data_IF_492465314876
#
_entry.id   IF_492465314876
#
_cell.length_a   1.000
_cell.length_b   1.000
_cell.length_c   1.000
_cell.angle_alpha   90.00
_cell.angle_beta   90.00
_cell.angle_gamma   90.00
#
_symmetry.space_group_name_H-M   'P 1'
#
loop_
_entity.id
_entity.type
_entity.pdbx_description
1 polymer ?
#
# COMPACT_ATOMS: atom_id res chain seq x y z
N UNK A 1 11.80 15.22 -67.26
CA UNK A 1 11.74 14.15 -65.67
C UNK A 1 11.07 15.32 -64.50
N UNK A 2 9.52 14.62 -63.91
CA UNK A 2 9.27 15.38 -62.89
C UNK A 2 9.79 14.90 -61.55
N UNK A 3 10.77 15.26 -60.74
CA UNK A 3 10.87 14.50 -59.34
C UNK A 3 9.34 14.33 -58.57
N UNK A 4 8.74 13.06 -58.20
CA UNK A 4 7.85 13.07 -57.72
C UNK A 4 8.69 12.62 -56.14
N UNK A 5 8.00 14.00 -55.32
CA UNK A 5 8.50 14.38 -53.76
C UNK A 5 7.40 13.26 -53.12
N UNK A 6 7.78 12.05 -52.37
CA UNK A 6 7.12 11.50 -51.32
C UNK A 6 6.82 12.09 -49.82
N UNK A 7 5.68 12.82 -49.79
CA UNK A 7 5.66 13.32 -48.52
C UNK A 7 6.16 12.03 -47.26
N UNK A 8 6.58 12.73 -46.30
CA UNK A 8 7.12 12.49 -45.49
C UNK A 8 6.89 12.41 -43.96
N UNK A 9 5.54 12.32 -44.35
CA UNK A 9 4.15 12.10 -43.50
C UNK A 9 3.79 10.67 -43.07
N UNK A 10 4.18 9.97 -44.23
CA UNK A 10 3.58 8.47 -43.71
C UNK A 10 4.50 7.44 -43.06
N UNK A 11 5.71 8.36 -42.80
CA UNK A 11 6.43 7.51 -41.56
C UNK A 11 6.72 8.03 -40.35
N UNK A 12 5.98 8.87 -39.82
CA UNK A 12 5.61 9.61 -38.25
C UNK A 12 4.73 8.96 -37.73
N UNK A 13 3.46 8.67 -38.54
CA UNK A 13 2.26 8.21 -37.62
C UNK A 13 2.16 6.57 -37.81
N UNK A 14 3.44 5.90 -38.36
CA UNK A 14 3.26 4.13 -38.15
C UNK A 14 4.29 4.22 -36.30
N UNK A 15 5.62 4.86 -36.65
CA UNK A 15 6.19 4.81 -35.36
C UNK A 15 5.52 4.97 -34.24
N UNK A 16 3.98 6.30 -34.48
CA UNK A 16 3.84 6.48 -33.36
C UNK A 16 2.33 5.59 -32.76
N UNK A 17 2.01 5.14 -33.76
CA UNK A 17 0.79 3.42 -33.72
C UNK A 17 1.45 2.41 -33.04
N UNK A 18 3.00 2.27 -33.74
CA UNK A 18 3.88 0.87 -32.91
C UNK A 18 4.47 1.22 -31.45
N UNK A 19 4.25 2.56 -31.04
CA UNK A 19 4.69 2.82 -29.55
C UNK A 19 3.69 2.99 -28.68
N UNK A 20 2.26 2.57 -29.22
CA UNK A 20 1.19 3.12 -28.14
C UNK A 20 0.59 1.59 -27.71
N UNK A 21 0.99 0.73 -28.93
CA UNK A 21 0.52 -1.07 -28.22
C UNK A 21 1.68 -1.65 -27.88
N UNK A 22 2.63 -1.01 -26.46
CA UNK A 22 3.51 -1.29 -25.79
C UNK A 22 3.22 -0.95 -24.30
N UNK A 23 3.12 -1.98 -23.45
CA UNK A 23 2.37 -1.53 -22.34
C UNK A 23 0.56 -1.40 -21.77
N UNK A 24 0.23 -2.47 -22.40
CA UNK A 24 -1.09 -3.27 -21.60
C UNK A 24 -0.54 -4.13 -21.25
N UNK A 25 0.28 -4.88 -20.29
CA UNK A 25 0.75 -6.05 -19.87
C UNK A 25 -0.41 -6.48 -19.09
N UNK A 26 -1.75 -7.43 -19.65
CA UNK A 26 -2.83 -7.69 -18.84
C UNK A 26 -1.68 -8.20 -17.61
N UNK A 27 -2.10 -7.69 -16.44
CA UNK A 27 -1.68 -7.99 -14.80
C UNK A 27 -2.76 -9.91 -14.94
N UNK A 28 -2.36 -10.70 -15.54
CA UNK A 28 -2.99 -11.91 -15.47
C UNK A 28 -1.84 -12.41 -14.03
N UNK A 29 -3.06 -12.08 -12.91
CA UNK A 29 -2.24 -12.98 -11.29
C UNK A 29 -2.17 -14.38 -11.87
N UNK A 30 -1.31 -14.84 -11.75
CA UNK A 30 -0.96 -15.94 -12.15
C UNK A 30 -0.50 -16.82 -11.14
N UNK A 31 -0.54 -17.99 -10.54
CA UNK A 31 0.43 -18.17 -9.53
C UNK A 31 1.53 -18.36 -9.54
N UNK A 32 2.45 -17.61 -8.74
CA UNK A 32 4.10 -17.69 -8.71
C UNK A 32 4.87 -18.67 -7.18
N UNK A 33 5.36 -19.63 -7.00
CA UNK A 33 5.70 -20.47 -6.15
C UNK A 33 6.21 -19.09 -5.24
N UNK A 34 7.34 -18.10 -5.79
CA UNK A 34 8.33 -17.33 -5.00
C UNK A 34 7.67 -16.12 -4.51
N UNK A 35 6.32 -16.56 -4.99
CA UNK A 35 5.52 -15.16 -4.45
C UNK A 35 5.05 -13.88 -5.23
N UNK A 36 4.91 -13.13 -4.29
CA UNK A 36 4.98 -11.64 -5.21
C UNK A 36 5.47 -10.32 -3.92
N UNK A 37 7.03 -9.86 -4.74
CA UNK A 37 7.53 -8.89 -4.08
C UNK A 37 6.45 -7.70 -3.66
N UNK A 38 6.61 -7.55 -2.65
CA UNK A 38 5.65 -6.01 -2.25
C UNK A 38 6.27 -4.79 -2.55
N UNK A 39 5.15 -4.43 -3.50
CA UNK A 39 5.73 -2.58 -4.17
C UNK A 39 4.13 -1.58 -3.35
N UNK A 40 5.18 -0.76 -3.54
CA UNK A 40 4.38 0.54 -3.37
C UNK A 40 2.86 0.81 -4.25
N UNK A 41 2.03 0.15 -3.99
CA UNK A 41 0.36 0.62 -4.31
C UNK A 41 0.17 1.96 -4.39
N UNK A 42 0.39 2.26 -2.90
CA UNK A 42 -0.60 3.80 -2.52
C UNK A 42 0.51 4.46 -1.49
N UNK A 43 0.81 5.96 -1.70
CA UNK A 43 1.28 6.47 -1.14
C UNK A 43 1.18 7.42 -0.61
N UNK A 44 1.14 8.94 -0.48
CA UNK A 44 0.22 10.36 0.01
C UNK A 44 0.93 10.95 1.51
N UNK A 45 0.24 11.88 1.82
CA UNK A 45 -0.05 12.97 2.62
C UNK A 45 -1.71 13.00 3.26
N UNK A 46 -1.96 12.78 4.10
CA UNK A 46 -3.28 13.36 4.97
C UNK A 46 -3.33 14.02 6.30
N UNK A 47 -4.31 14.71 6.16
CA UNK A 47 -3.98 15.74 7.73
C UNK A 47 -5.42 14.82 8.17
N UNK A 48 -5.41 13.48 8.76
CA UNK A 48 -5.53 12.34 9.41
C UNK A 48 -5.19 11.51 9.71
N UNK A 49 -5.40 10.36 9.29
CA UNK A 49 -4.71 8.84 9.75
C UNK A 49 -4.62 8.03 8.82
N UNK A 50 -3.60 6.92 8.88
CA UNK A 50 -4.06 5.72 8.72
C UNK A 50 -4.09 4.53 9.61
N UNK A 51 -5.32 4.31 9.85
CA UNK A 51 -5.92 2.96 10.46
C UNK A 51 -5.47 1.82 9.98
N UNK A 52 -5.38 1.10 10.74
CA UNK A 52 -4.83 -0.57 10.58
C UNK A 52 -5.03 -1.45 11.62
N UNK A 53 -6.07 -2.31 11.83
CA UNK A 53 -6.53 -3.99 12.07
C UNK A 53 -6.61 -4.61 11.91
N UNK A 54 -6.53 -5.70 12.48
CA UNK A 54 -6.61 -7.40 11.87
C UNK A 54 -7.45 -7.95 13.06
N UNK A 55 -7.61 -9.20 12.26
CA UNK A 55 -8.41 -10.33 12.85
C UNK A 55 -7.56 -11.39 12.32
N UNK A 56 -6.71 -12.06 13.90
CA UNK A 56 -5.84 -13.09 13.60
C UNK A 56 -6.00 -14.40 13.24
N UNK A 57 -5.34 -15.47 12.88
CA UNK A 57 -5.23 -16.87 12.55
C UNK A 57 -5.96 -17.37 14.00
N UNK A 58 -7.23 -18.35 13.62
CA UNK A 58 -7.90 -19.14 14.55
C UNK A 58 -8.01 -20.44 14.12
N UNK A 59 -7.46 -21.12 12.84
CA UNK A 59 -7.03 -22.00 12.64
C UNK A 59 -8.59 -22.84 12.37
N UNK A 60 -9.40 -21.98 11.69
CA UNK A 60 -10.71 -22.56 11.20
C UNK A 60 -10.94 -21.72 9.60
N UNK A 61 -11.99 -22.29 9.34
CA UNK A 61 -12.49 -22.30 7.41
C UNK A 61 -13.32 -21.05 7.34
N UNK A 62 -13.74 -20.47 8.85
CA UNK A 62 -14.96 -19.30 8.57
C UNK A 62 -13.60 -17.85 9.73
N UNK A 63 -13.70 -17.16 9.17
CA UNK A 63 -13.12 -16.04 10.25
C UNK A 63 -14.12 -14.46 9.86
N UNK A 64 -14.11 -13.79 11.12
CA UNK A 64 -15.04 -13.12 11.05
C UNK A 64 -14.24 -11.71 12.33
N UNK A 65 -13.99 -10.46 11.77
CA UNK A 65 -13.26 -9.74 11.54
C UNK A 65 -14.10 -8.23 12.24
N UNK A 66 -14.41 -7.38 13.47
CA UNK A 66 -14.71 -6.27 13.91
C UNK A 66 -13.36 -5.41 13.40
N UNK A 67 -13.43 -4.30 13.47
CA UNK A 67 -12.79 -2.81 12.89
C UNK A 67 -13.20 -1.99 13.68
N UNK A 68 -13.41 -1.27 14.72
CA UNK A 68 -13.51 0.57 15.12
C UNK A 68 -12.94 1.45 13.77
N UNK A 69 -13.15 1.53 13.25
CA UNK A 69 -12.59 2.22 12.32
C UNK A 69 -13.12 3.81 12.45
N UNK A 70 -11.55 4.83 12.83
CA UNK A 70 -12.11 6.60 12.97
C UNK A 70 -12.92 6.88 12.11
N UNK A 71 -13.54 7.99 13.29
CA UNK A 71 -13.98 9.38 12.16
C UNK A 71 -13.36 9.83 11.06
N UNK A 72 -13.83 10.01 10.23
CA UNK A 72 -13.05 11.13 9.02
C UNK A 72 -13.57 10.72 7.38
N UNK A 73 -12.93 11.83 6.77
CA UNK A 73 -13.04 11.66 5.43
C UNK A 73 -12.44 10.51 4.97
N UNK A 74 -13.15 8.97 4.32
CA UNK A 74 -12.13 8.30 3.99
C UNK A 74 -11.37 8.25 2.48
N UNK A 75 -10.77 8.46 2.37
CA UNK A 75 -9.69 8.70 0.76
C UNK A 75 -9.54 6.97 -0.02
N UNK A 76 -9.00 6.23 0.84
CA UNK A 76 -8.56 4.83 0.48
C UNK A 76 -9.02 3.72 1.27
N UNK A 77 -9.36 2.94 1.16
CA UNK A 77 -9.41 1.49 2.01
C UNK A 77 -8.94 0.28 0.95
N UNK A 78 -8.65 -0.42 1.61
CA UNK A 78 -7.76 -1.91 1.02
C UNK A 78 -8.67 -2.88 2.61
N UNK A 79 -9.54 -3.96 2.09
CA UNK A 79 -9.46 -5.33 2.88
C UNK A 79 -8.51 -6.29 2.18
N UNK A 80 -7.99 -6.77 2.72
CA UNK A 80 -7.09 -8.33 3.08
C UNK A 80 -7.70 -9.10 3.63
N UNK A 81 -6.96 -10.47 2.98
CA UNK A 81 -7.46 -11.70 4.02
C UNK A 81 -7.30 -12.76 2.79
N UNK A 82 -6.90 -14.18 3.66
CA UNK A 82 -6.25 -14.87 3.57
C UNK A 82 -7.18 -16.58 3.22
N UNK A 83 -6.56 -17.43 2.76
CA UNK A 83 -6.92 -18.67 2.47
C UNK A 83 -6.11 -19.71 2.36
N UNK A 84 -5.89 -20.65 2.99
CA UNK A 84 -4.75 -21.70 3.04
C UNK A 84 -4.95 -22.95 2.21
N UNK A 85 -4.28 -23.44 1.04
CA UNK A 85 -4.69 -24.70 0.05
C UNK A 85 -4.84 -25.76 0.08
N UNK A 86 -3.56 -25.71 1.61
CA UNK A 86 -2.35 -26.87 1.46
C UNK A 86 -1.93 -27.32 0.81
N UNK A 87 -1.94 -27.58 -0.75
CA UNK A 87 -0.96 -27.21 -1.68
C UNK A 87 -1.43 -26.89 -2.82
N UNK A 88 -0.53 -26.41 -4.16
CA UNK A 88 -0.73 -25.67 -5.03
C UNK A 88 -1.72 -25.99 -5.76
N UNK A 89 -2.28 -27.43 -5.99
CA UNK A 89 -3.50 -27.99 -7.09
C UNK A 89 -4.48 -27.60 -6.55
N UNK A 90 -4.71 -27.20 -5.29
CA UNK A 90 -6.19 -27.19 -4.33
C UNK A 90 -6.96 -26.19 -5.29
N UNK A 91 -8.25 -26.60 -5.20
CA UNK A 91 -9.25 -25.11 -5.63
C UNK A 91 -10.29 -25.30 -5.10
N UNK A 92 -10.88 -24.59 -4.49
CA UNK A 92 -12.31 -24.31 -4.01
C UNK A 92 -12.73 -22.64 -4.30
N UNK A 93 -14.12 -23.14 -3.82
CA UNK A 93 -15.15 -21.48 -3.57
C UNK A 93 -14.67 -21.34 -2.29
N UNK A 94 -14.13 -19.77 -2.39
CA UNK A 94 -14.36 -18.73 -0.59
C UNK A 94 -15.55 -17.60 -1.37
N UNK A 95 -15.77 -17.15 0.09
CA UNK A 95 -16.75 -15.78 -0.08
C UNK A 95 -16.32 -15.14 0.58
N UNK A 96 -16.38 -13.81 0.52
CA UNK A 96 -15.84 -12.72 1.65
C UNK A 96 -16.90 -11.81 1.43
N UNK A 97 -17.32 -11.17 2.69
CA UNK A 97 -18.39 -9.94 2.94
C UNK A 97 -17.65 -9.04 3.39
N UNK A 98 -17.53 -7.85 3.61
CA UNK A 98 -17.53 -6.84 4.21
C UNK A 98 -18.92 -5.58 4.19
N UNK A 99 -19.09 -5.64 5.87
CA UNK A 99 -20.48 -4.54 6.08
C UNK A 99 -21.46 -5.13 5.60
N UNK A 100 -21.87 -6.36 5.26
CA UNK A 100 -23.04 -7.27 4.54
C UNK A 100 -22.70 -7.13 3.02
N UNK A 101 -21.85 -6.70 2.81
CA UNK A 101 -21.90 -6.98 0.51
C UNK A 101 -21.08 -7.56 0.73
N UNK A 102 -22.16 -8.56 -0.37
CA UNK A 102 -21.16 -10.14 -1.01
C UNK A 102 -21.39 -9.84 -2.84
N UNK A 103 -21.17 -8.54 -3.36
CA UNK A 103 -21.61 -8.92 -4.46
C UNK A 103 -20.51 -9.27 -5.40
N UNK A 104 -20.80 -10.50 -6.27
CA UNK A 104 -19.54 -10.92 -7.07
C UNK A 104 -18.34 -10.14 -7.39
N UNK A 105 -19.09 -9.10 -8.03
CA UNK A 105 -18.13 -7.72 -9.15
C UNK A 105 -17.16 -7.14 -8.26
N UNK A 106 -17.03 -7.01 -6.14
CA UNK A 106 -16.30 -6.25 -5.74
C UNK A 106 -15.88 -7.50 -4.39
N UNK A 107 -16.90 -8.31 -4.15
CA UNK A 107 -16.64 -9.00 -3.10
C UNK A 107 -17.06 -10.24 -3.13
N UNK A 108 -17.72 -11.22 -2.61
CA UNK A 108 -18.56 -11.88 -2.22
C UNK A 108 -17.64 -13.60 -3.02
N UNK A 109 -18.13 -14.44 -3.39
CA UNK A 109 -17.62 -15.23 -4.03
C UNK A 109 -16.57 -15.33 -5.05
N UNK A 110 -15.83 -16.15 -4.97
CA UNK A 110 -14.62 -16.17 -5.58
C UNK A 110 -13.92 -17.29 -5.52
N UNK A 111 -13.79 -18.02 -6.66
CA UNK A 111 -13.11 -19.43 -7.13
C UNK A 111 -11.58 -19.22 -7.12
N UNK A 112 -10.80 -19.84 -6.41
CA UNK A 112 -9.66 -20.40 -6.34
C UNK A 112 -9.20 -21.14 -6.91
N UNK A 113 -8.11 -21.37 -7.76
CA UNK A 113 -7.79 -22.11 -8.78
C UNK A 113 -6.51 -22.72 -8.65
N UNK A 114 -6.19 -22.22 -7.07
CA UNK A 114 -4.33 -23.14 -6.77
C UNK A 114 -3.21 -22.76 -8.29
N UNK A 115 -2.93 -23.54 -8.66
CA UNK A 115 -1.73 -22.81 -9.77
C UNK A 115 -2.18 -22.22 -10.89
N UNK A 116 -3.42 -22.16 -11.14
CA UNK A 116 -4.01 -21.89 -11.99
C UNK A 116 -5.28 -21.04 -12.43
N UNK A 117 -4.87 -20.36 -10.92
CA UNK A 117 -6.18 -19.21 -10.60
C UNK A 117 -5.55 -17.59 -11.62
N UNK A 118 -6.26 -17.05 -11.98
CA UNK A 118 -6.59 -16.24 -12.83
C UNK A 118 -7.25 -14.97 -11.85
N UNK A 119 -7.47 -14.56 -11.00
CA UNK A 119 -8.39 -13.87 -10.18
C UNK A 119 -7.23 -12.75 -10.40
N UNK A 120 -7.48 -11.30 -10.90
CA UNK A 120 -6.48 -10.31 -11.01
C UNK A 120 -6.60 -9.94 -9.18
N UNK A 121 -7.22 -10.09 -8.04
CA UNK A 121 -7.09 -9.78 -6.76
C UNK A 121 -6.33 -10.91 -5.72
N UNK A 122 -5.78 -11.50 -6.39
CA UNK A 122 -5.54 -13.01 -5.60
C UNK A 122 -4.29 -12.77 -5.55
N UNK A 123 -3.33 -13.49 -5.18
CA UNK A 123 -2.07 -13.60 -5.13
C UNK A 123 -1.49 -14.80 -4.47
N UNK A 124 -1.12 -15.77 -5.45
CA UNK A 124 -1.21 -17.33 -5.20
C UNK A 124 -0.31 -17.73 -4.89
N UNK A 125 0.73 -17.99 -3.49
CA UNK A 125 1.80 -18.39 -3.98
C UNK A 125 2.07 -19.57 -2.97
N UNK A 126 3.58 -20.16 -3.21
CA UNK A 126 4.11 -21.07 -2.27
C UNK A 126 2.92 -22.05 -2.22
N UNK A 127 3.18 -22.91 -1.25
CA UNK A 127 2.42 -24.16 -1.04
C UNK A 127 0.94 -23.80 -1.14
N UNK A 128 0.19 -22.75 -1.91
CA UNK A 128 -1.11 -22.92 -2.28
C UNK A 128 -1.73 -21.54 -0.99
N UNK A 129 -0.51 -20.47 -0.57
CA UNK A 129 -1.40 -19.69 0.28
C UNK A 129 -2.19 -18.38 -1.29
N UNK A 130 -3.28 -18.48 -0.79
CA UNK A 130 -3.54 -17.19 -1.63
C UNK A 130 -4.27 -16.09 -0.65
N UNK A 131 -3.39 -15.19 -0.96
CA UNK A 131 -3.73 -13.30 -0.30
C UNK A 131 -4.42 -13.22 -1.58
N UNK A 132 -5.80 -11.84 -0.93
CA UNK A 132 -6.57 -11.73 -1.81
C UNK A 132 -6.76 -10.17 -1.26
N UNK A 133 -7.62 -9.30 -2.11
CA UNK A 133 -7.59 -7.81 -1.83
C UNK A 133 -8.36 -7.18 -2.55
N UNK A 134 -9.07 -6.21 -1.42
CA UNK A 134 -10.61 -5.75 -2.35
C UNK A 134 -10.81 -4.42 -2.09
N UNK A 135 -11.12 -3.42 -3.27
CA UNK A 135 -11.43 -2.02 -2.67
C UNK A 135 -12.34 -1.84 -1.85
N UNK A 136 -12.54 -1.31 -0.43
CA UNK A 136 -14.02 -1.48 0.37
C UNK A 136 -13.83 0.26 0.58
N UNK A 137 -12.95 1.42 -0.08
CA UNK A 137 -13.13 2.49 0.34
C UNK A 137 -14.52 3.33 0.83
N UNK A 138 -15.64 3.00 -0.21
CA UNK A 138 -16.95 3.47 -0.41
C UNK A 138 -17.64 2.72 0.27
N UNK A 139 -17.02 1.55 0.88
CA UNK A 139 -17.77 0.17 1.89
C UNK A 139 -17.21 0.97 3.67
N UNK A 140 -16.35 1.53 4.21
CA UNK A 140 -16.14 1.83 5.19
C UNK A 140 -17.22 2.71 5.57
N UNK A 141 -18.06 2.37 7.04
CA UNK A 141 -18.39 3.14 7.77
C UNK A 141 -17.53 4.30 8.68
N UNK A 142 -17.24 5.10 8.36
CA UNK A 142 -16.46 5.97 9.49
C UNK A 142 -16.87 6.25 10.48
N UNK A 143 -16.00 6.21 11.71
CA UNK A 143 -16.65 6.50 12.93
C UNK A 143 -17.09 5.40 13.56
N UNK A 144 -17.48 4.19 13.13
CA UNK A 144 -17.84 3.01 13.74
C UNK A 144 -17.30 1.64 13.23
N UNK A 145 -18.05 0.40 13.88
CA UNK A 145 -17.47 -0.70 14.03
C UNK A 145 -17.79 -0.75 12.40
N UNK A 146 -16.75 -1.60 11.90
CA UNK A 146 -17.02 -2.26 10.54
C UNK A 146 -16.92 -3.73 10.66
N UNK A 147 -17.22 -4.49 9.84
CA UNK A 147 -17.31 -6.13 10.05
C UNK A 147 -16.55 -6.65 8.73
N UNK A 148 -16.21 -7.68 8.96
CA UNK A 148 -15.50 -7.99 7.56
C UNK A 148 -15.58 -10.29 7.55
N UNK A 149 -16.03 -11.09 6.83
CA UNK A 149 -15.92 -12.20 7.18
C UNK A 149 -14.88 -12.95 5.57
N UNK A 150 -14.57 -13.65 5.78
CA UNK A 150 -13.78 -15.18 4.92
C UNK A 150 -14.21 -16.14 5.58
N UNK A 151 -14.65 -17.08 3.82
CA UNK A 151 -15.12 -17.97 4.56
C UNK A 151 -14.82 -18.99 3.28
N UNK A 152 -14.47 -20.43 3.62
CA UNK A 152 -14.78 -21.40 2.50
C UNK A 152 -15.89 -21.32 2.57
N UNK A 153 -16.80 -22.08 1.38
CA UNK A 153 -17.63 -22.67 0.71
C UNK A 153 -17.61 -23.69 0.75
N UNK A 154 -16.19 -24.59 -0.36
CA UNK A 154 -16.72 -25.86 -1.06
C UNK A 154 -15.07 -26.07 -1.61
N UNK A 155 -15.09 -27.37 -2.26
CA UNK A 155 -13.67 -27.28 -3.06
C UNK A 155 -12.30 -28.39 -1.84
N UNK A 156 -11.35 -28.47 -2.58
CA UNK A 156 -10.08 -29.48 -2.25
C UNK A 156 -9.10 -28.70 -1.81
N UNK A 157 -9.31 -27.24 -1.34
CA UNK A 157 -8.55 -26.27 -0.56
C UNK A 157 -8.90 -26.85 1.18
N UNK A 158 -7.73 -26.90 1.30
CA UNK A 158 -7.47 -26.78 3.16
C UNK A 158 -9.35 -25.97 3.70
N UNK A 159 -8.87 -24.86 3.72
CA UNK A 159 -9.54 -23.40 3.60
C UNK A 159 -9.25 -22.94 4.80
N UNK A 160 -9.02 -22.97 5.77
CA UNK A 160 -8.36 -21.93 6.88
C UNK A 160 -7.86 -20.60 6.32
N UNK A 161 -8.60 -19.91 6.89
CA UNK A 161 -8.20 -18.70 7.25
C UNK A 161 -7.11 -17.64 7.31
N UNK A 162 -6.72 -17.37 6.76
CA UNK A 162 -5.19 -16.10 7.02
C UNK A 162 -5.08 -16.00 8.83
N UNK A 163 -5.61 -14.44 8.20
CA UNK A 163 -6.01 -12.83 8.61
C UNK A 163 -7.15 -12.20 7.87
N UNK A 164 -7.48 -11.40 8.59
CA UNK A 164 -8.26 -10.54 7.84
C UNK A 164 -7.44 -9.09 8.64
N UNK A 165 -6.93 -8.32 7.42
CA UNK A 165 -6.75 -7.10 7.69
C UNK A 165 -7.41 -5.84 6.67
N UNK A 166 -7.59 -4.90 7.89
CA UNK A 166 -8.69 -3.44 6.98
C UNK A 166 -7.26 -2.51 7.36
N UNK A 167 -7.13 -2.23 6.52
CA UNK A 167 -6.83 -0.56 6.23
C UNK A 167 -6.95 0.35 5.57
N UNK A 168 -6.89 1.42 6.17
CA UNK A 168 -8.21 2.64 5.97
C UNK A 168 -7.16 3.88 6.36
N UNK A 169 -6.93 4.85 4.96
CA UNK A 169 -6.76 5.76 5.35
C UNK A 169 -7.52 7.00 4.92
N UNK A 170 -7.80 8.10 5.70
CA UNK A 170 -8.82 9.34 5.78
C UNK A 170 -8.59 10.45 6.32
N UNK A 171 -8.69 11.65 6.23
CA UNK A 171 -8.32 12.84 6.36
C UNK A 171 -9.05 13.23 7.27
N UNK A 172 -9.32 14.59 8.05
CA UNK A 172 -10.06 14.88 9.32
C UNK A 172 -9.83 14.03 10.71
N UNK A 173 -11.14 13.86 10.92
CA UNK A 173 -11.41 13.26 12.42
C UNK A 173 -10.95 13.51 13.69
N UNK A 174 -11.33 13.06 14.76
CA UNK A 174 -11.20 13.31 16.27
C UNK A 174 -9.69 13.56 15.99
N UNK A 175 -8.83 14.99 16.31
CA UNK A 175 -7.44 14.83 16.46
C UNK A 175 -6.62 14.94 15.27
N UNK A 176 -7.13 14.91 13.97
CA UNK A 176 -6.00 14.98 12.80
C UNK A 176 -4.38 14.96 13.04
N UNK A 177 -3.51 14.48 12.06
CA UNK A 177 -2.08 14.77 12.22
C UNK A 177 -1.56 14.72 11.17
N UNK A 178 -0.47 15.32 10.75
CA UNK A 178 0.23 15.63 9.45
C UNK A 178 0.72 13.81 9.23
N UNK A 179 -0.18 13.47 8.08
CA UNK A 179 0.80 12.38 7.85
C UNK A 179 1.59 12.16 6.86
N UNK A 180 2.61 11.30 6.69
CA UNK A 180 3.07 10.78 5.26
C UNK A 180 3.18 9.18 5.07
N UNK A 181 2.75 8.18 4.41
CA UNK A 181 2.44 6.71 4.29
C UNK A 181 2.50 6.61 2.84
N UNK A 182 3.01 4.91 3.36
CA UNK A 182 3.37 3.79 1.93
C UNK A 182 2.05 2.85 2.81
N UNK A 183 1.58 2.37 1.56
CA UNK A 183 1.57 0.74 1.91
C UNK A 183 1.67 0.24 0.46
N UNK A 184 2.77 -0.74 0.69
CA UNK A 184 3.23 -2.02 0.00
C UNK A 184 2.43 -3.12 0.08
N UNK A 185 2.09 -3.37 -1.27
CA UNK A 185 1.38 -5.07 -1.49
C UNK A 185 1.94 -5.96 -1.99
N UNK A 186 1.92 -7.20 -1.65
CA UNK A 186 2.23 -8.62 -2.49
C UNK A 186 1.95 -9.69 -1.90
N UNK A 187 2.65 -10.75 -1.66
CA UNK A 187 2.93 -12.00 -1.04
C UNK A 187 4.05 -12.62 -1.44
N UNK A 188 4.77 -12.14 -0.53
CA UNK A 188 6.30 -12.77 -1.11
C UNK A 188 6.52 -13.79 -0.11
N UNK A 189 6.94 -14.63 -1.53
CA UNK A 189 7.19 -16.05 -0.37
C UNK A 189 8.13 -16.74 -0.57
N UNK A 190 9.14 -16.62 0.72
CA UNK A 190 10.42 -17.35 0.81
C UNK A 190 10.65 -18.34 0.88
N UNK A 191 11.12 -19.50 0.39
CA UNK A 191 11.79 -20.53 0.96
C UNK A 191 12.98 -20.87 1.05
N UNK A 192 13.48 -22.26 1.65
CA UNK A 192 14.29 -23.15 0.98
C UNK A 192 14.49 -23.75 -0.06
N UNK A 193 15.19 -23.93 -0.96
CA UNK A 193 16.13 -24.50 -1.91
C UNK A 193 14.96 -26.03 -2.43
N UNK A 194 14.85 -26.79 -1.40
CA UNK A 194 14.55 -28.18 -1.99
C UNK A 194 12.56 -27.99 -1.92
N UNK A 195 12.23 -27.09 -1.26
CA UNK A 195 10.83 -26.66 -1.76
C UNK A 195 10.40 -26.62 -2.82
N UNK A 196 11.39 -25.89 -3.89
CA UNK A 196 11.07 -25.68 -5.55
C UNK A 196 11.78 -26.81 -6.14
N UNK A 197 10.80 -26.73 -7.40
CA UNK A 197 11.83 -27.68 -8.68
C UNK A 197 12.06 -27.05 -9.95
N UNK A 198 13.22 -26.26 -10.39
CA UNK A 198 14.26 -26.83 -9.84
C UNK A 198 14.63 -26.48 -8.23
N UNK A 199 15.12 -26.90 -8.10
CA UNK A 199 15.78 -26.82 -6.53
C UNK A 199 16.26 -25.31 -6.53
N UNK A 200 15.57 -24.16 -6.03
CA UNK A 200 16.22 -22.85 -5.99
C UNK A 200 15.83 -21.95 -4.69
N UNK A 201 16.38 -21.39 -3.70
CA UNK A 201 16.41 -21.06 -2.46
C UNK A 201 15.62 -19.36 -2.86
N UNK A 202 14.64 -18.66 -2.55
CA UNK A 202 14.11 -17.59 -2.36
C UNK A 202 14.33 -17.32 -0.47
N UNK A 203 16.25 -16.98 -0.29
CA UNK A 203 15.58 -16.51 1.30
C UNK A 203 15.34 -15.40 1.71
N UNK A 204 15.43 -14.10 0.89
CA UNK A 204 15.14 -12.95 1.37
C UNK A 204 14.67 -12.42 0.26
N UNK A 205 14.02 -11.16 0.67
CA UNK A 205 13.46 -10.38 -0.22
C UNK A 205 13.32 -8.55 0.87
N UNK A 206 13.09 -7.98 -0.63
CA UNK A 206 13.35 -6.43 0.01
C UNK A 206 12.04 -5.70 -0.08
N UNK A 207 11.45 -5.08 0.40
CA UNK A 207 10.28 -4.01 -0.32
C UNK A 207 10.83 -2.33 0.04
N UNK A 208 10.45 -1.49 -0.99
CA UNK A 208 10.95 -0.34 -0.93
C UNK A 208 9.93 0.68 -0.73
N UNK A 209 9.65 1.67 -0.12
CA UNK A 209 9.28 2.89 0.26
C UNK A 209 9.47 4.11 -0.73
N UNK A 210 8.90 3.60 -1.75
CA UNK A 210 9.40 5.11 -3.05
C UNK A 210 8.59 6.47 -2.58
N UNK A 211 10.11 7.14 -2.87
CA UNK A 211 9.59 8.50 -2.47
C UNK A 211 10.73 9.16 -1.10
N UNK A 212 10.65 10.26 -1.21
CA UNK A 212 11.20 11.40 0.04
C UNK A 212 10.93 11.54 0.93
N UNK A 213 11.66 11.81 2.04
CA UNK A 213 10.69 12.08 3.16
C UNK A 213 11.85 13.27 3.94
N UNK A 214 11.33 14.33 4.33
CA UNK A 214 11.49 15.70 4.82
C UNK A 214 11.54 14.80 6.75
N UNK A 215 13.36 14.45 7.21
CA UNK A 215 13.88 13.89 8.23
C UNK A 215 13.39 14.56 9.76
N UNK A 216 13.78 16.23 9.03
CA UNK A 216 13.68 17.19 10.21
C UNK A 216 12.44 17.37 10.97
N UNK A 217 11.53 17.50 9.96
CA UNK A 217 9.76 17.59 10.58
C UNK A 217 9.37 16.22 10.92
N UNK A 218 9.64 14.78 10.75
CA UNK A 218 9.16 13.56 11.58
C UNK A 218 9.04 13.39 12.65
N UNK A 219 7.94 13.21 13.24
CA UNK A 219 7.96 13.24 14.86
C UNK A 219 7.81 11.57 15.19
N UNK A 220 7.35 11.07 14.55
CA UNK A 220 7.19 9.55 14.57
C UNK A 220 7.00 8.67 13.45
N UNK A 221 7.44 7.81 13.33
CA UNK A 221 7.65 6.83 12.40
C UNK A 221 7.58 5.29 12.93
N UNK A 222 6.26 4.24 12.23
CA UNK A 222 5.92 3.01 12.33
C UNK A 222 5.86 2.44 11.21
N UNK A 223 6.65 1.26 11.27
CA UNK A 223 6.78 0.10 9.99
C UNK A 223 5.59 -0.74 10.63
N UNK A 224 4.48 -1.26 10.06
CA UNK A 224 3.74 -2.21 10.66
C UNK A 224 4.08 -3.57 8.87
N UNK A 225 4.65 -4.86 9.14
CA UNK A 225 4.26 -5.69 8.38
C UNK A 225 3.19 -7.03 8.41
N UNK A 226 2.69 -7.94 7.50
CA UNK A 226 1.71 -8.76 7.50
C UNK A 226 2.42 -9.87 7.34
N UNK A 227 2.12 -10.77 8.19
CA UNK A 227 2.84 -12.20 7.45
C UNK A 227 1.73 -13.21 7.52
N UNK A 228 2.01 -14.15 6.73
CA UNK A 228 1.18 -15.23 6.22
C UNK A 228 1.41 -16.51 7.33
N UNK A 229 2.40 -16.81 7.08
CA UNK A 229 3.34 -17.86 7.82
C UNK A 229 4.86 -16.77 8.28
N UNK A 230 4.69 -16.58 9.58
CA UNK A 230 5.70 -15.94 10.06
C UNK A 230 6.99 -17.13 10.84
N UNK A 231 7.87 -16.74 12.11
CA UNK A 231 8.68 -17.67 12.36
C UNK A 231 9.04 -18.51 13.28
N UNK A 232 8.80 -19.64 12.57
CA UNK A 232 9.43 -20.83 14.31
C UNK A 232 10.41 -21.89 13.37
N UNK A 233 11.72 -21.88 13.91
CA UNK A 233 11.66 -21.25 15.13
C UNK A 233 12.11 -18.99 14.88
N UNK A 234 11.37 -18.93 16.11
CA UNK A 234 11.41 -16.79 15.82
C UNK A 234 12.94 -17.25 15.37
N UNK A 235 13.02 -15.83 14.72
CA UNK A 235 14.29 -15.49 14.00
C UNK A 235 15.22 -14.07 14.61
N UNK A 236 15.88 -13.83 15.06
CA UNK A 236 15.91 -12.32 15.94
C UNK A 236 16.73 -11.10 14.71
N UNK A 237 17.02 -11.62 13.83
CA UNK A 237 18.08 -10.82 12.79
C UNK A 237 17.32 -10.90 11.61
N UNK A 238 16.18 -11.42 11.49
CA UNK A 238 15.74 -11.71 10.11
C UNK A 238 14.96 -10.31 9.58
N UNK A 239 15.04 -9.13 10.36
CA UNK A 239 13.76 -7.98 9.66
C UNK A 239 15.12 -6.54 10.10
N UNK A 240 14.94 -6.12 9.08
CA UNK A 240 16.00 -5.03 8.99
C UNK A 240 15.19 -3.51 7.99
N UNK A 241 15.45 -2.51 9.00
CA UNK A 241 14.55 -1.11 8.39
C UNK A 241 15.42 -0.16 8.34
N UNK A 242 16.04 0.25 6.58
CA UNK A 242 17.22 0.77 6.60
C UNK A 242 18.65 0.53 7.43
N UNK A 243 18.61 -0.93 6.86
CA UNK A 243 19.95 -1.30 7.56
C UNK A 243 19.92 -1.87 9.56
N UNK A 244 19.30 -0.99 10.11
CA UNK A 244 18.93 -1.28 11.28
C UNK A 244 18.21 -2.76 11.57
N UNK A 245 18.57 -3.68 12.45
CA UNK A 245 17.91 -4.72 12.71
C UNK A 245 16.72 -4.48 13.88
N UNK A 246 15.71 -4.82 13.21
CA UNK A 246 14.25 -4.68 14.49
C UNK A 246 14.19 -5.74 15.08
N UNK A 247 13.84 -5.99 16.47
CA UNK A 247 13.45 -6.73 17.48
C UNK A 247 12.45 -7.40 17.08
N UNK A 248 12.52 -8.38 16.50
CA UNK A 248 11.14 -9.86 16.18
C UNK A 248 11.07 -10.47 16.98
N UNK A 249 11.10 -10.32 18.06
CA UNK A 249 11.02 -11.70 19.27
C UNK A 249 9.60 -11.88 19.65
N UNK A 250 8.66 -10.74 18.94
CA UNK A 250 7.66 -10.65 18.80
C UNK A 250 6.82 -11.31 17.49
N UNK A 251 7.34 -11.69 16.49
CA UNK A 251 7.30 -12.74 15.48
C UNK A 251 7.55 -14.17 15.66
N UNK A 252 7.20 -15.08 16.05
CA UNK A 252 6.77 -16.32 16.98
C UNK A 252 6.07 -17.53 16.48
N UNK A 253 5.27 -17.37 15.66
CA UNK A 253 4.49 -18.31 15.80
C UNK A 253 4.33 -18.62 13.80
N UNK A 254 4.67 -19.58 13.43
CA UNK A 254 4.05 -20.48 11.94
C UNK A 254 2.84 -19.74 11.55
N UNK A 255 2.10 -18.81 11.74
CA UNK A 255 0.84 -18.39 11.94
C UNK A 255 0.78 -16.78 11.34
N UNK A 256 -0.77 -16.74 10.80
CA UNK A 256 -1.04 -15.08 10.43
C UNK A 256 -0.55 -14.07 11.63
N UNK A 257 0.35 -13.56 11.39
CA UNK A 257 1.08 -12.18 12.37
C UNK A 257 0.50 -10.73 11.47
N UNK A 258 0.64 -9.72 12.57
CA UNK A 258 0.36 -8.47 11.77
C UNK A 258 1.30 -7.95 13.14
N UNK A 259 2.73 -7.59 12.96
CA UNK A 259 3.57 -6.41 14.05
C UNK A 259 3.90 -5.01 13.50
N UNK A 260 4.43 -4.42 14.46
CA UNK A 260 4.41 -2.77 14.30
C UNK A 260 5.55 -2.39 15.14
N UNK A 261 6.39 -1.77 14.45
CA UNK A 261 7.74 -1.64 15.16
C UNK A 261 7.75 0.26 15.11
N UNK A 262 8.46 0.56 15.87
CA UNK A 262 8.32 1.91 15.81
C UNK A 262 10.17 2.28 15.64
N UNK A 263 10.49 2.87 14.05
CA UNK A 263 11.50 3.21 13.37
C UNK A 263 11.52 4.16 13.39
N UNK A 264 11.46 5.60 14.23
CA UNK A 264 11.35 7.24 14.21
C UNK A 264 12.54 6.87 13.37
N UNK A 265 13.83 6.43 14.38
CA UNK A 265 15.39 7.15 14.30
C UNK A 265 15.63 6.40 13.50
N UNK A 266 15.46 5.60 12.48
CA UNK A 266 15.70 5.15 11.12
C UNK A 266 15.50 5.22 10.29
N UNK A 267 14.29 6.52 10.26
CA UNK A 267 13.66 7.08 8.86
C UNK A 267 14.99 8.04 8.27
N UNK A 268 15.51 7.33 6.62
CA UNK A 268 16.36 8.29 6.11
C UNK A 268 15.67 9.39 4.80
N UNK A 269 16.21 9.98 4.35
CA UNK A 269 15.61 10.96 3.79
C UNK A 269 15.03 10.40 1.99
N UNK A 270 15.66 8.97 1.71
CA UNK A 270 15.51 8.60 0.56
C UNK A 270 15.77 6.77 0.85
N UNK A 271 15.57 6.48 -0.13
CA UNK A 271 15.55 4.63 -0.03
C UNK A 271 15.51 4.34 0.73
N UNK A 272 14.48 4.53 2.07
CA UNK A 272 13.61 3.59 2.96
C UNK A 272 13.20 2.44 2.11
N UNK A 273 13.61 1.58 2.72
CA UNK A 273 13.44 0.17 2.93
C UNK A 273 12.92 -1.20 4.37
N UNK A 274 12.94 -1.86 3.97
CA UNK A 274 12.02 -3.11 4.80
C UNK A 274 13.40 -4.06 4.08
N UNK A 275 14.38 -4.50 4.80
CA UNK A 275 14.50 -6.40 4.09
C UNK A 275 14.20 -6.84 5.11
N UNK A 276 13.70 -8.55 4.48
CA UNK A 276 13.62 -9.91 5.53
C UNK A 276 13.70 -10.46 5.10
N UNK A 277 14.35 -11.81 5.76
CA UNK A 277 14.92 -12.98 5.64
C UNK A 277 14.55 -14.46 6.25
N UNK A 278 14.21 -15.48 5.71
CA UNK A 278 13.42 -16.69 6.24
C UNK A 278 14.14 -17.30 7.63
N UNK A 279 15.52 -16.75 7.69
CA UNK A 279 16.25 -17.17 8.66
C UNK A 279 16.19 -18.74 8.80
N UNK A 280 16.42 -19.21 9.77
CA UNK A 280 16.46 -21.03 9.70
C UNK A 280 14.95 -21.82 9.73
N UNK A 281 13.60 -20.84 9.34
CA UNK A 281 12.52 -21.13 9.01
C UNK A 281 12.34 -21.22 7.16
N UNK A 282 11.20 -22.75 7.14
CA UNK A 282 10.99 -23.64 5.77
C UNK A 282 10.55 -23.01 4.65
N UNK A 283 9.39 -21.66 5.13
CA UNK A 283 8.62 -20.81 4.59
C UNK A 283 8.38 -20.02 5.51
N UNK A 284 8.49 -18.41 5.25
CA UNK A 284 7.89 -17.51 5.15
C UNK A 284 7.00 -16.97 4.04
N UNK A 285 5.84 -15.72 4.37
CA UNK A 285 5.63 -14.91 3.52
C UNK A 285 4.85 -13.87 3.86
N UNK A 286 5.64 -12.89 3.42
CA UNK A 286 5.57 -11.12 3.72
C UNK A 286 4.36 -10.92 2.64
N UNK A 287 3.59 -10.23 3.09
CA UNK A 287 2.25 -10.02 2.28
C UNK A 287 2.13 -8.40 2.25
N UNK A 288 2.41 -7.64 3.03
CA UNK A 288 2.42 -6.01 3.18
C UNK A 288 3.33 -5.41 4.21
N UNK A 289 3.66 -4.45 4.05
CA UNK A 289 4.80 -3.44 4.47
C UNK A 289 4.20 -2.18 3.99
N UNK A 290 4.08 -2.04 5.54
CA UNK A 290 3.18 0.16 5.64
C UNK A 290 4.22 0.63 6.75
N UNK A 291 4.43 1.79 6.14
CA UNK A 291 5.22 2.98 6.67
C UNK A 291 4.25 4.18 6.96
N UNK A 292 3.82 4.16 8.01
CA UNK A 292 3.88 5.63 8.68
C UNK A 292 4.24 6.45 9.40
N UNK A 293 4.64 7.53 8.79
CA UNK A 293 5.15 8.96 9.37
C UNK A 293 4.19 9.76 9.92
N UNK A 294 4.23 10.30 11.67
CA UNK A 294 3.72 11.33 11.83
C UNK A 294 4.50 12.69 11.73
N UNK A 295 4.28 13.96 11.76
CA UNK A 295 5.09 14.84 11.11
C UNK A 295 4.62 16.30 11.71
N UNK A 296 5.44 17.26 12.06
CA UNK A 296 4.97 18.46 12.42
C UNK A 296 4.59 18.91 11.84
N UNK A 297 3.20 19.93 11.84
CA UNK A 297 2.34 20.75 10.78
C UNK A 297 3.42 21.70 10.06
N UNK A 298 3.21 21.82 9.17
CA UNK A 298 4.27 22.90 8.71
C UNK A 298 3.76 23.58 8.74
N UNK A 299 4.04 24.57 9.60
CA UNK A 299 3.55 26.04 10.01
C UNK A 299 3.74 26.88 7.69
N UNK A 300 2.11 27.18 7.83
CA UNK A 300 2.26 28.24 6.56
C UNK A 300 2.97 29.39 6.51
N UNK A 301 3.75 29.46 6.34
CA UNK A 301 4.61 31.01 6.19
C UNK A 301 4.00 31.84 5.55
N UNK A 302 3.05 32.85 6.14
CA UNK A 302 2.44 33.98 5.70
C UNK A 302 3.17 34.60 4.98
N UNK A 303 3.96 34.86 3.85
CA UNK A 303 4.60 35.72 3.36
C UNK A 303 3.62 37.31 3.54
N UNK A 304 4.10 38.16 4.34
CA UNK A 304 3.42 39.31 4.48
C UNK A 304 4.28 40.24 3.49
N UNK A 305 3.21 40.28 2.17
CA UNK A 305 3.80 41.22 1.71
C UNK A 305 3.45 42.53 2.31
N UNK A 306 4.04 43.28 2.83
CA UNK A 306 4.15 44.78 3.40
C UNK A 306 3.75 45.30 1.89
N UNK A 307 3.07 45.48 1.64
CA UNK A 307 2.65 47.38 0.41
C UNK A 307 3.72 48.07 0.30
N UNK A 308 4.42 48.47 -0.27
CA UNK A 308 5.17 49.03 -0.41
C UNK A 308 4.03 50.99 -0.71
N UNK A 309 4.11 51.41 0.41
CA UNK A 309 3.98 53.14 0.46
C UNK A 309 4.01 53.61 -0.68
N UNK A 310 2.96 53.84 -1.47
CA UNK A 310 2.57 55.06 -2.47
C UNK A 310 4.14 56.29 -2.03
N UNK A 311 5.07 56.37 -2.87
CA UNK A 311 5.90 57.79 -2.33
C UNK A 311 4.71 58.83 -2.66
N UNK A 312 4.99 59.99 -1.56
CA UNK A 312 4.05 61.37 -1.50
C UNK A 312 4.21 61.71 -2.98
N UNK A 313 3.06 61.97 -2.80
CA UNK A 313 2.72 63.17 -3.62
C UNK A 313 2.58 64.91 -3.30
N UNK A 314 3.68 65.58 -3.58
CA UNK A 314 3.80 66.93 -2.83
C UNK A 314 2.67 68.04 -3.09
N UNK A 315 2.00 67.83 -1.82
CA UNK A 315 0.88 69.05 -1.49
C UNK A 315 1.82 70.47 -1.73
N UNK A 316 1.34 71.19 -2.79
CA UNK A 316 1.18 72.66 -2.55
C UNK A 316 2.23 73.98 -2.55
N UNK A 317 2.69 74.25 -3.86
CA UNK A 317 2.99 75.79 -3.68
C UNK A 317 1.75 76.69 -3.66
N UNK A 318 1.66 77.61 -3.01
CA UNK A 318 0.94 78.88 -3.21
C UNK A 318 1.75 80.18 -4.07
N UNK A 319 1.40 80.52 -4.89
CA UNK A 319 0.95 82.47 -4.68
C UNK A 319 1.96 82.73 -5.85
N UNK A 320 1.77 82.97 -6.92
CA UNK A 320 1.45 84.61 -6.71
C UNK A 320 0.93 85.36 -8.37
N UNK A 321 0.30 86.41 -7.92
CA UNK A 321 -0.27 87.24 -9.22
C UNK A 321 0.49 87.48 -9.90
N UNK A 322 0.12 87.56 -11.70
CA UNK A 322 -0.62 89.11 -12.47
C UNK A 322 -1.32 88.95 -13.40
N UNK A 323 -2.44 90.07 -13.76
CA UNK A 323 -2.70 90.88 -14.86
C UNK A 323 -2.50 90.32 -16.51
N UNK A 324 -3.88 90.19 -16.75
CA UNK A 324 -4.39 91.36 -17.42
C UNK A 324 -4.91 90.66 -19.28
N UNK A 325 -6.22 91.03 -19.38
CA UNK A 325 -6.97 91.43 -20.26
C UNK A 325 -7.35 90.57 -21.36
N UNK A 326 -8.76 90.48 -21.87
CA UNK A 326 -9.43 91.42 -21.93
C UNK A 326 -10.75 90.87 -23.19
N UNK A 327 -11.65 91.25 -23.18
CA UNK A 327 -12.96 91.34 -24.27
C UNK A 327 -14.20 90.10 -24.31
#
# INVERSE_FOLDING_TARGET
MKKMKYPQVGIVAIIGITMLCLIVVPLVAEYNFEGFPEETKISGFVNGGVFIDYEPWAGTTTLTGEFDVPDGDVKWARLYTGIWGGNPRNKGWVEVTFNGVDNESRLGQIHLQGESDTNPNVWCSGNGKHWMYYNVTDLVNPGSTNTATTSKINGSIDGRAYGIVLIVVYEGGNNPKAIQYWINEGSDALHYADAAWPPVSHDTGISYFNGTVNTEIVTKANLTLVHLTAYDPGCNSCLKFNEHELNTSMVDSNTFELNTWNVTGYVASTDNSVFYSRGEDEYINVANAILVLERRAVEKTETNITAIEDYDRPKGEKGQTDERKGD
#
